data_IF_295389151712
#
_entry.id   IF_295389151712
#
_cell.length_a   1.000
_cell.length_b   1.000
_cell.length_c   1.000
_cell.angle_alpha   90.00
_cell.angle_beta   90.00
_cell.angle_gamma   90.00
#
_symmetry.space_group_name_H-M   'P 1'
#
loop_
_entity.id
_entity.type
_entity.pdbx_description
1 polymer ?
#
# COMPACT_ATOMS: atom_id res chain seq x y z
N UNK A 1 -6.47 21.61 28.66
CA UNK A 1 -5.55 21.64 27.53
C UNK A 1 -6.07 20.51 27.35
N UNK A 2 -7.44 20.10 26.90
CA UNK A 2 -7.97 18.74 26.47
C UNK A 2 -8.78 18.84 24.98
N UNK A 3 -8.17 19.32 23.81
CA UNK A 3 -8.63 19.84 22.56
C UNK A 3 -8.15 19.46 21.53
N UNK A 4 -7.19 18.85 21.81
CA UNK A 4 -6.55 18.92 20.54
C UNK A 4 -6.32 17.43 20.03
N UNK A 5 -6.73 16.43 21.03
CA UNK A 5 -7.03 14.76 20.64
C UNK A 5 -8.16 14.42 20.03
N UNK A 6 -9.61 15.36 20.43
CA UNK A 6 -10.41 15.07 19.78
C UNK A 6 -10.39 15.60 18.36
N UNK A 7 -9.66 16.24 17.78
CA UNK A 7 -9.47 17.00 16.66
C UNK A 7 -9.18 16.12 15.71
N UNK A 8 -8.09 14.47 16.04
CA UNK A 8 -7.88 14.01 14.87
C UNK A 8 -8.66 12.66 14.75
N UNK A 9 -9.85 12.38 15.59
CA UNK A 9 -10.54 11.39 15.45
C UNK A 9 -11.53 11.75 14.72
N UNK A 10 -11.92 13.32 14.96
CA UNK A 10 -13.17 13.92 14.07
C UNK A 10 -12.66 14.24 12.09
N UNK A 11 -11.23 14.36 12.59
CA UNK A 11 -10.44 14.18 11.34
C UNK A 11 -10.63 13.22 10.48
N UNK A 12 -10.11 12.38 11.13
CA UNK A 12 -10.55 10.92 10.12
C UNK A 12 -11.69 10.41 10.09
N UNK A 13 -12.89 10.58 11.16
CA UNK A 13 -13.49 10.46 10.43
C UNK A 13 -14.39 11.38 9.30
N UNK A 14 -13.86 12.07 9.23
CA UNK A 14 -14.50 14.06 8.32
C UNK A 14 -14.24 13.06 6.58
N UNK A 15 -12.48 12.65 6.94
CA UNK A 15 -11.66 11.95 5.38
C UNK A 15 -12.20 10.71 4.94
N UNK A 16 -13.49 9.99 5.51
CA UNK A 16 -14.52 9.28 5.67
C UNK A 16 -13.58 7.81 5.95
N UNK A 17 -12.24 7.82 6.27
CA UNK A 17 -11.41 6.50 6.63
C UNK A 17 -11.62 5.55 8.11
N UNK A 18 -13.21 6.69 8.84
CA UNK A 18 -13.73 5.94 10.05
C UNK A 18 -14.78 6.29 10.14
N UNK A 19 -15.86 5.53 10.75
CA UNK A 19 -16.97 6.04 10.58
C UNK A 19 -17.18 6.67 12.14
N UNK A 20 -18.19 7.39 12.43
CA UNK A 20 -18.38 8.19 14.11
C UNK A 20 -18.20 7.14 15.37
N UNK A 21 -19.00 5.82 14.83
CA UNK A 21 -19.44 4.48 15.56
C UNK A 21 -17.87 4.05 16.06
N UNK A 22 -16.98 3.67 14.85
CA UNK A 22 -15.41 3.19 15.07
C UNK A 22 -14.84 3.80 15.81
N UNK A 23 -15.26 5.23 15.63
CA UNK A 23 -14.59 6.56 16.09
C UNK A 23 -14.91 6.49 17.78
N UNK A 24 -16.34 6.22 18.06
CA UNK A 24 -16.33 6.25 19.60
C UNK A 24 -15.63 4.82 20.29
N UNK A 25 -15.39 3.54 19.22
CA UNK A 25 -14.96 2.29 19.97
C UNK A 25 -13.78 2.49 20.24
N UNK A 26 -13.18 3.20 19.54
CA UNK A 26 -11.72 3.72 19.49
C UNK A 26 -11.46 4.54 20.42
N UNK A 27 -12.25 5.46 21.03
CA UNK A 27 -11.91 6.81 22.07
C UNK A 27 -12.56 5.45 23.22
N UNK A 28 -13.38 4.62 23.22
CA UNK A 28 -13.63 3.95 24.43
C UNK A 28 -12.16 3.05 24.88
N UNK A 29 -12.02 2.62 23.64
CA UNK A 29 -10.66 1.33 24.12
C UNK A 29 -9.64 2.14 24.33
N UNK A 30 -8.77 3.28 24.26
CA UNK A 30 -8.18 4.04 24.41
C UNK A 30 -8.22 4.74 26.02
N UNK A 31 -9.56 4.62 26.67
CA UNK A 31 -9.62 5.13 28.01
C UNK A 31 -9.70 3.66 29.11
N UNK A 32 -9.47 2.64 28.01
CA UNK A 32 -9.69 1.18 29.12
C UNK A 32 -8.22 0.84 28.64
N UNK A 33 -7.51 1.13 27.47
CA UNK A 33 -6.35 0.29 27.70
C UNK A 33 -5.23 0.64 27.08
N UNK A 34 -4.86 2.25 27.66
CA UNK A 34 -4.40 3.42 27.08
C UNK A 34 -4.07 3.34 25.31
N UNK A 35 -2.69 4.22 25.33
CA UNK A 35 -2.45 3.99 23.38
C UNK A 35 -2.86 5.37 23.16
N UNK A 36 -2.54 5.79 21.80
CA UNK A 36 -2.74 6.51 21.08
C UNK A 36 -4.48 6.09 20.38
N UNK A 37 -4.76 6.97 19.30
CA UNK A 37 -6.13 6.96 19.18
C UNK A 37 -6.01 5.92 17.89
N UNK A 38 -4.50 6.62 17.23
CA UNK A 38 -4.32 5.69 16.16
C UNK A 38 -4.13 4.30 15.81
N UNK A 39 -3.64 3.76 17.33
CA UNK A 39 -2.72 2.56 17.68
C UNK A 39 -3.94 1.33 18.05
N UNK A 40 -5.31 2.41 18.32
CA UNK A 40 -6.35 1.50 18.95
C UNK A 40 -7.36 1.40 17.42
N UNK A 41 -7.16 2.64 16.37
CA UNK A 41 -7.90 2.12 15.37
C UNK A 41 -7.42 0.94 14.74
N UNK A 42 -6.25 0.77 14.10
CA UNK A 42 -5.16 -0.19 14.01
C UNK A 42 -5.57 -1.41 14.54
N UNK A 43 -5.45 -1.54 15.71
CA UNK A 43 -5.53 -2.71 16.74
C UNK A 43 -7.10 -3.55 16.36
N UNK A 44 -7.82 -2.37 16.57
CA UNK A 44 -9.15 -3.04 15.83
C UNK A 44 -9.78 -3.10 14.41
N UNK A 45 -8.91 -3.06 13.65
CA UNK A 45 -8.91 -3.68 12.00
C UNK A 45 -9.58 -2.59 11.57
N UNK A 46 -9.76 -1.26 12.08
CA UNK A 46 -10.76 -0.37 11.27
C UNK A 46 -10.36 0.54 10.63
N UNK A 47 -8.52 0.87 10.03
CA UNK A 47 -7.99 1.99 9.67
C UNK A 47 -6.41 0.62 9.22
N UNK A 48 -5.94 0.61 8.10
CA UNK A 48 -4.67 0.07 8.33
C UNK A 48 -3.43 1.16 8.14
N UNK A 49 -2.38 0.67 8.84
CA UNK A 49 -1.34 1.40 9.52
C UNK A 49 -1.10 2.65 7.92
N UNK A 50 -0.82 2.02 6.64
CA UNK A 50 -0.58 3.09 5.70
C UNK A 50 -1.46 4.31 5.63
N UNK A 51 -2.76 3.64 5.52
CA UNK A 51 -3.82 4.79 5.03
C UNK A 51 -3.96 5.81 6.64
N UNK A 52 -3.51 5.78 7.74
CA UNK A 52 -3.65 6.31 8.83
C UNK A 52 -2.29 7.39 8.80
N UNK A 53 -1.04 6.54 8.27
CA UNK A 53 -0.55 7.59 8.31
C UNK A 53 -0.45 8.64 7.00
N UNK A 54 -0.65 8.43 5.75
CA UNK A 54 -0.97 8.50 4.94
C UNK A 54 -2.21 10.28 5.31
N UNK A 55 -2.98 10.06 5.77
CA UNK A 55 -4.07 10.61 6.37
C UNK A 55 -3.65 11.45 7.30
N UNK A 56 -2.55 11.61 8.49
CA UNK A 56 -2.05 12.38 9.01
C UNK A 56 -1.59 13.24 8.32
N UNK A 57 -0.31 12.67 7.47
CA UNK A 57 0.60 13.21 6.93
C UNK A 57 0.15 14.26 6.22
N UNK A 58 -1.28 14.02 5.24
CA UNK A 58 -1.97 15.15 4.54
C UNK A 58 -2.71 16.50 5.22
N UNK A 59 -3.32 15.73 6.05
CA UNK A 59 -3.89 16.63 7.13
C UNK A 59 -3.23 17.30 7.71
N UNK A 60 -1.89 17.02 8.67
CA UNK A 60 -1.13 17.98 9.62
C UNK A 60 -0.07 18.41 9.16
N UNK A 61 0.20 17.89 7.73
CA UNK A 61 1.49 18.36 6.83
C UNK A 61 2.84 17.82 7.29
N UNK A 62 2.58 17.03 7.72
CA UNK A 62 3.78 16.34 8.57
C UNK A 62 4.09 15.20 7.39
N UNK A 63 5.56 14.65 6.85
CA UNK A 63 5.99 13.93 6.22
C UNK A 63 6.33 12.80 7.33
N UNK A 64 6.03 11.73 6.97
CA UNK A 64 6.30 10.46 7.75
C UNK A 64 7.43 9.56 7.35
N UNK A 65 7.93 8.83 8.22
CA UNK A 65 9.12 8.02 8.13
C UNK A 65 9.17 6.97 7.82
N UNK A 66 9.87 6.18 7.63
CA UNK A 66 10.26 4.57 7.55
C UNK A 66 11.24 4.19 7.90
N UNK A 67 11.49 3.36 9.28
CA UNK A 67 13.09 3.61 9.92
C UNK A 67 13.83 2.05 9.12
N UNK A 68 13.10 1.82 8.09
CA UNK A 68 13.19 0.41 7.47
C UNK A 68 14.58 0.46 6.39
N UNK A 69 14.13 2.37 6.17
CA UNK A 69 15.09 2.37 4.92
C UNK A 69 16.08 3.42 5.55
N UNK A 70 16.18 3.68 6.93
CA UNK A 70 17.29 4.94 7.07
C UNK A 70 17.70 4.28 8.34
N UNK A 71 19.36 4.73 8.28
CA UNK A 71 20.51 4.34 9.26
C UNK A 71 20.76 5.60 10.50
N UNK A 72 20.43 5.13 11.51
CA UNK A 72 20.19 6.17 13.07
C UNK A 72 21.75 6.05 13.48
N UNK A 73 23.03 6.85 12.95
CA UNK A 73 24.72 6.80 14.18
C UNK A 73 24.11 6.75 15.52
N UNK A 74 24.94 6.38 16.15
CA UNK A 74 24.95 6.68 17.71
C UNK A 74 25.06 7.85 18.15
N UNK A 75 26.04 8.62 17.38
CA UNK A 75 26.04 9.98 17.47
C UNK A 75 24.87 10.45 17.51
N UNK A 76 23.80 10.17 16.33
CA UNK A 76 22.40 10.57 16.51
C UNK A 76 21.55 10.40 17.52
N UNK A 77 21.17 9.18 17.98
CA UNK A 77 21.10 8.46 19.15
C UNK A 77 21.35 9.14 20.77
N UNK A 78 22.76 9.64 20.06
CA UNK A 78 22.69 10.40 22.05
C UNK A 78 22.48 11.71 21.94
N UNK A 79 21.46 12.81 20.70
CA UNK A 79 21.20 13.92 20.69
C UNK A 79 19.91 13.95 21.90
N UNK A 80 19.26 12.59 21.90
CA UNK A 80 18.37 12.91 22.99
C UNK A 80 19.04 11.82 24.28
N UNK A 81 18.46 12.00 25.44
CA UNK A 81 18.14 10.78 26.12
C UNK A 81 17.52 9.19 26.14
N UNK A 82 17.92 8.23 26.29
CA UNK A 82 17.04 7.16 26.20
C UNK A 82 15.88 7.16 26.85
N UNK A 83 15.95 7.65 28.60
CA UNK A 83 14.58 7.97 29.00
C UNK A 83 13.71 8.89 28.45
N UNK A 84 13.62 10.00 27.66
CA UNK A 84 13.00 10.85 26.87
C UNK A 84 12.53 9.69 25.59
N UNK A 85 13.46 9.49 25.26
CA UNK A 85 13.13 8.51 23.67
C UNK A 85 12.42 7.32 24.25
N UNK A 86 12.09 6.93 25.51
CA UNK A 86 10.71 6.01 25.87
C UNK A 86 9.79 6.54 26.27
N UNK A 87 9.50 7.82 27.08
CA UNK A 87 8.86 8.50 28.30
C UNK A 87 7.81 9.26 27.02
N UNK A 88 8.16 9.54 26.07
CA UNK A 88 7.75 10.92 24.95
C UNK A 88 7.58 9.92 23.40
N UNK A 89 7.73 8.38 23.61
CA UNK A 89 7.17 7.81 22.51
C UNK A 89 8.13 8.64 21.01
N UNK A 90 9.69 9.08 21.34
CA UNK A 90 10.08 9.41 19.87
C UNK A 90 11.35 9.15 19.43
N UNK A 91 12.08 9.29 18.35
CA UNK A 91 13.48 9.10 17.99
C UNK A 91 13.95 9.90 17.51
N UNK A 92 15.42 10.49 17.37
CA UNK A 92 16.34 10.90 16.54
C UNK A 92 17.04 10.33 15.75
N UNK A 93 16.63 10.72 14.37
CA UNK A 93 16.32 10.16 13.34
C UNK A 93 17.86 10.97 12.65
N UNK A 94 18.37 12.12 12.30
CA UNK A 94 19.28 12.87 11.77
C UNK A 94 19.43 14.10 11.79
N UNK A 95 20.03 14.97 10.92
CA UNK A 95 19.66 16.52 10.88
C UNK A 95 19.44 17.00 9.01
N UNK A 96 18.51 17.73 9.15
CA UNK A 96 18.34 18.79 8.21
C UNK A 96 18.74 19.81 8.14
N UNK A 97 20.01 20.10 7.40
CA UNK A 97 20.87 21.61 8.04
C UNK A 97 21.33 21.35 9.55
N UNK A 98 20.38 22.72 10.29
CA UNK A 98 20.39 22.59 11.79
C UNK A 98 19.30 22.26 12.80
N UNK A 99 18.51 21.70 11.92
CA UNK A 99 17.27 21.31 12.64
C UNK A 99 17.46 19.47 12.91
N UNK A 100 17.06 19.13 13.99
CA UNK A 100 17.56 17.49 14.45
C UNK A 100 16.03 17.17 14.46
N UNK A 101 15.85 16.10 12.75
CA UNK A 101 14.33 15.66 12.64
C UNK A 101 14.49 14.81 13.61
N UNK A 102 13.18 14.77 14.24
CA UNK A 102 12.41 14.01 15.56
C UNK A 102 11.17 12.97 15.06
N UNK A 103 11.69 11.65 15.35
CA UNK A 103 10.04 10.84 14.76
C UNK A 103 9.53 10.64 15.75
N UNK A 104 7.99 10.83 15.54
CA UNK A 104 7.36 11.04 16.73
C UNK A 104 5.90 9.91 16.33
N UNK A 105 5.75 9.25 17.55
CA UNK A 105 4.31 8.41 17.33
C UNK A 105 2.88 9.29 17.67
N UNK A 106 3.45 10.43 18.43
CA UNK A 106 2.04 11.23 18.95
C UNK A 106 2.51 12.84 18.24
N UNK A 107 2.85 13.14 16.84
CA UNK A 107 3.23 13.89 16.52
C UNK A 107 2.77 15.57 17.13
N UNK A 108 1.43 15.68 18.12
CA UNK A 108 0.30 16.38 18.84
C UNK A 108 1.17 16.70 19.74
N UNK A 109 2.12 15.86 20.21
CA UNK A 109 2.88 15.94 21.58
C UNK A 109 3.80 17.03 21.29
N UNK A 110 3.56 18.67 21.04
CA UNK A 110 4.49 19.70 21.14
C UNK A 110 5.24 19.80 22.03
N UNK A 111 5.11 19.40 23.41
CA UNK A 111 6.22 19.51 24.65
C UNK A 111 7.32 18.61 24.66
N UNK A 112 6.77 17.43 24.03
CA UNK A 112 8.23 16.68 23.64
C UNK A 112 9.40 17.41 22.75
N UNK A 113 8.78 17.76 21.67
CA UNK A 113 9.63 18.05 20.49
C UNK A 113 10.74 19.35 21.72
N UNK A 114 9.80 20.64 22.36
CA UNK A 114 10.50 21.44 23.47
C UNK A 114 11.78 20.77 24.10
N UNK A 115 11.39 19.97 24.71
CA UNK A 115 12.02 18.88 25.85
C UNK A 115 13.65 18.22 25.12
N UNK A 116 13.38 17.81 23.35
CA UNK A 116 14.24 17.62 22.55
C UNK A 116 15.08 18.76 22.06
N UNK A 117 14.47 19.90 22.14
CA UNK A 117 15.39 20.70 21.62
C UNK A 117 16.26 21.51 22.93
N UNK A 118 15.75 21.35 24.05
CA UNK A 118 16.50 21.76 25.21
C UNK A 118 17.44 21.03 25.61
N UNK A 119 17.49 19.41 25.14
CA UNK A 119 18.57 18.47 25.25
C UNK A 119 19.73 18.46 24.28
N UNK A 120 19.47 18.28 22.99
CA UNK A 120 20.54 18.15 21.85
C UNK A 120 20.98 19.64 21.59
N UNK A 121 20.16 20.83 21.90
CA UNK A 121 20.39 22.16 21.71
C UNK A 121 20.02 22.73 20.11
N UNK A 122 19.63 21.83 19.91
CA UNK A 122 19.20 21.90 18.09
C UNK A 122 18.06 22.31 17.85
N UNK A 123 17.07 23.01 16.95
CA UNK A 123 15.45 23.21 16.79
C UNK A 123 15.23 22.12 16.08
N UNK A 124 13.95 21.56 16.17
CA UNK A 124 13.50 20.37 16.49
C UNK A 124 12.67 20.24 14.69
N UNK A 125 12.55 19.29 13.96
CA UNK A 125 11.58 19.04 12.40
C UNK A 125 10.85 17.67 12.98
N UNK A 126 9.67 18.05 13.44
CA UNK A 126 9.03 16.79 13.57
C UNK A 126 8.51 15.77 12.15
N UNK A 127 8.62 14.74 12.64
CA UNK A 127 8.08 13.72 11.31
C UNK A 127 7.45 12.69 12.35
N UNK A 128 6.63 12.16 11.18
CA UNK A 128 5.33 10.86 12.04
C UNK A 128 6.25 9.65 11.91
N UNK A 129 6.39 9.24 13.12
CA UNK A 129 6.87 7.71 13.47
C UNK A 129 5.86 6.57 13.85
N UNK A 130 5.41 5.53 13.15
CA UNK A 130 4.60 4.72 13.31
C UNK A 130 5.15 3.91 14.93
N UNK A 131 4.17 3.75 15.71
CA UNK A 131 4.10 3.08 16.44
C UNK A 131 5.21 1.82 16.49
N UNK A 132 4.92 1.08 15.40
CA UNK A 132 5.03 -0.59 15.00
C UNK A 132 6.75 0.06 15.28
N UNK A 133 7.00 0.61 14.13
CA UNK A 133 8.62 1.07 14.30
C UNK A 133 9.56 1.45 15.31
N UNK A 134 8.36 2.17 16.06
CA UNK A 134 9.40 2.81 17.15
C UNK A 134 9.53 1.72 18.61
N UNK A 135 8.31 0.57 18.79
CA UNK A 135 8.11 -0.48 19.26
C UNK A 135 9.75 -1.11 18.41
N UNK A 136 9.72 -1.44 17.85
CA UNK A 136 11.11 -2.16 16.98
C UNK A 136 12.16 -1.58 17.15
N UNK A 137 12.37 -0.28 17.16
CA UNK A 137 13.30 0.15 17.63
C UNK A 137 13.63 0.54 19.13
N UNK A 138 12.47 0.28 20.20
CA UNK A 138 13.17 0.14 21.46
C UNK A 138 13.43 -1.23 21.47
N UNK A 139 12.99 -2.58 20.78
CA UNK A 139 13.79 -3.67 21.03
C UNK A 139 15.12 -3.87 20.79
N UNK A 140 15.56 -2.88 19.74
CA UNK A 140 17.06 -3.12 19.20
C UNK A 140 17.75 -2.64 20.43
N UNK A 141 17.25 -1.59 20.85
CA UNK A 141 18.10 -0.64 21.95
C UNK A 141 18.02 -1.23 23.35
N UNK A 142 16.98 -2.48 23.54
CA UNK A 142 17.32 -3.03 24.53
C UNK A 142 18.62 -4.34 24.09
N UNK A 143 18.14 -4.95 22.92
CA UNK A 143 19.30 -6.00 22.84
C UNK A 143 20.91 -5.51 22.34
N UNK A 144 20.86 -4.32 21.74
CA UNK A 144 22.34 -3.71 20.78
C UNK A 144 22.40 -2.67 21.82
N UNK A 145 21.81 -2.31 22.88
CA UNK A 145 22.56 -0.86 23.47
C UNK A 145 21.95 0.56 22.71
N UNK A 146 21.46 1.21 23.64
CA UNK A 146 21.44 2.60 22.88
C UNK A 146 22.62 3.54 23.00
N UNK A 147 22.99 4.35 21.62
CA UNK A 147 23.99 4.85 21.45
C UNK A 147 24.94 4.39 21.24
N UNK A 148 25.57 3.09 21.30
CA UNK A 148 26.39 2.00 21.30
C UNK A 148 26.66 1.34 19.71
N UNK A 149 25.27 0.96 18.86
CA UNK A 149 25.53 0.25 17.66
C UNK A 149 24.63 1.26 16.96
N UNK A 150 24.96 1.16 15.59
CA UNK A 150 23.91 2.35 14.35
C UNK A 150 22.73 2.12 14.45
N UNK A 151 21.56 2.05 14.48
CA UNK A 151 19.85 1.55 14.37
C UNK A 151 19.90 1.52 12.97
N UNK A 152 19.65 0.06 12.54
CA UNK A 152 19.47 -0.48 11.47
C UNK A 152 18.56 -1.39 11.62
N UNK A 153 16.81 -1.07 11.48
CA UNK A 153 16.10 -1.79 11.42
C UNK A 153 16.63 -2.85 9.88
N UNK A 154 16.81 -3.40 10.32
CA UNK A 154 16.70 -4.54 8.85
C UNK A 154 15.42 -4.33 8.45
N UNK A 155 15.11 -3.94 7.32
CA UNK A 155 13.88 -5.35 6.40
C UNK A 155 13.98 -6.80 7.23
N UNK A 156 12.84 -6.42 7.88
CA UNK A 156 13.33 -8.02 8.43
C UNK A 156 12.24 -8.38 6.80
N UNK A 157 12.76 -9.53 6.48
CA UNK A 157 12.87 -9.72 4.87
C UNK A 157 11.48 -10.24 4.92
N UNK A 158 10.67 -9.17 4.52
CA UNK A 158 8.95 -9.53 3.81
C UNK A 158 8.60 -9.84 5.53
N UNK A 159 6.75 -9.40 5.34
CA UNK A 159 6.21 -10.03 6.36
C UNK A 159 6.54 -11.36 6.16
N UNK A 160 6.54 -12.30 7.13
CA UNK A 160 7.18 -13.76 6.59
C UNK A 160 7.90 -14.01 5.88
N UNK A 161 8.74 -14.84 4.88
CA UNK A 161 8.47 -15.92 3.80
C UNK A 161 7.71 -16.54 4.76
N UNK A 162 6.27 -16.42 4.00
CA UNK A 162 5.94 -17.77 3.94
C UNK A 162 5.91 -18.25 2.39
N UNK A 163 6.43 -19.35 2.93
CA UNK A 163 6.89 -20.31 1.52
C UNK A 163 5.77 -20.44 0.89
N UNK A 164 6.28 -18.98 -0.32
CA UNK A 164 5.22 -19.72 -1.65
C UNK A 164 6.15 -20.08 -2.40
N UNK A 165 5.77 -21.20 -2.69
CA UNK A 165 5.78 -22.22 -3.39
C UNK A 165 6.24 -21.79 -4.58
N UNK A 166 7.13 -22.49 -5.31
CA UNK A 166 8.19 -21.73 -6.73
C UNK A 166 7.07 -22.07 -7.54
N UNK A 167 6.19 -21.50 -7.85
CA UNK A 167 5.42 -21.91 -9.02
C UNK A 167 4.30 -20.59 -9.07
N UNK A 168 3.92 -20.31 -10.79
CA UNK A 168 3.32 -19.86 -10.97
C UNK A 168 1.58 -19.41 -10.52
N UNK A 169 1.12 -20.55 -10.08
CA UNK A 169 0.33 -20.33 -9.32
C UNK A 169 -0.55 -19.47 -8.10
N UNK A 170 1.15 -19.78 -7.07
CA UNK A 170 1.25 -19.25 -6.10
C UNK A 170 2.00 -17.79 -5.74
N UNK A 171 2.40 -17.44 -6.92
CA UNK A 171 2.64 -15.96 -7.03
C UNK A 171 1.45 -15.44 -7.57
N UNK A 172 0.21 -15.72 -7.89
CA UNK A 172 -0.71 -15.33 -8.77
C UNK A 172 -1.53 -15.09 -7.27
N UNK A 173 -1.76 -15.83 -6.42
CA UNK A 173 -2.11 -16.09 -5.38
C UNK A 173 -1.45 -14.82 -4.42
N UNK A 174 -0.17 -14.77 -4.13
CA UNK A 174 0.55 -13.70 -3.67
C UNK A 174 0.06 -12.18 -4.38
N UNK A 175 0.38 -11.88 -5.53
CA UNK A 175 -0.57 -10.76 -6.37
C UNK A 175 -1.85 -10.11 -5.33
N UNK A 176 -3.09 -11.20 -5.22
CA UNK A 176 -4.00 -10.89 -4.90
C UNK A 176 -4.16 -10.73 -3.32
N UNK A 177 -2.76 -11.67 -2.83
CA UNK A 177 -3.23 -11.41 -0.96
C UNK A 177 -2.22 -10.62 -0.89
N UNK A 178 -1.79 -9.94 -1.75
CA UNK A 178 -0.92 -8.47 -1.08
C UNK A 178 -1.90 -6.74 -1.61
N UNK A 179 -2.77 -6.98 -2.65
CA UNK A 179 -3.59 -6.20 -3.61
C UNK A 179 -2.41 -5.64 -4.05
N UNK A 180 -1.86 -6.37 -5.11
CA UNK A 180 -0.92 -5.95 -5.94
C UNK A 180 -1.20 -5.66 -7.35
N UNK A 181 -0.68 -4.43 -7.66
CA UNK A 181 -0.75 -4.12 -9.07
C UNK A 181 -0.75 -4.84 -10.06
N UNK A 182 0.90 -5.31 -10.37
CA UNK A 182 1.20 -5.88 -10.65
C UNK A 182 2.32 -7.46 -10.95
N UNK A 183 2.34 -8.42 -10.91
CA UNK A 183 3.60 -9.37 -10.85
C UNK A 183 4.10 -9.67 -12.08
N UNK A 184 5.67 -9.67 -11.89
CA UNK A 184 7.05 -9.42 -12.77
C UNK A 184 7.69 -10.72 -12.49
N UNK A 185 7.67 -11.33 -13.66
CA UNK A 185 8.41 -12.64 -13.46
C UNK A 185 9.34 -12.52 -14.87
N UNK A 186 11.03 -12.63 -14.38
CA UNK A 186 11.82 -12.43 -15.54
C UNK A 186 13.01 -13.34 -15.20
N UNK A 187 13.92 -14.18 -16.11
CA UNK A 187 15.11 -15.06 -15.81
C UNK A 187 15.81 -14.10 -15.16
N UNK A 188 16.59 -14.21 -14.33
CA UNK A 188 18.05 -13.74 -13.41
C UNK A 188 17.15 -12.62 -12.20
N UNK A 189 15.78 -12.48 -12.46
CA UNK A 189 15.35 -11.47 -11.49
C UNK A 189 14.52 -12.68 -10.06
N UNK A 190 14.84 -11.87 -9.24
CA UNK A 190 13.43 -12.76 -8.18
C UNK A 190 12.34 -12.18 -8.63
N UNK A 191 11.22 -13.17 -8.30
CA UNK A 191 9.91 -12.98 -8.50
C UNK A 191 9.21 -11.42 -7.78
N UNK A 192 8.57 -10.45 -8.84
CA UNK A 192 8.15 -9.29 -7.98
C UNK A 192 6.71 -9.04 -7.76
N UNK A 193 6.32 -8.33 -6.91
CA UNK A 193 4.81 -7.82 -7.10
C UNK A 193 4.96 -6.14 -6.88
N UNK A 194 4.10 -5.36 -7.97
CA UNK A 194 3.95 -4.17 -7.66
C UNK A 194 2.97 -3.74 -6.70
N UNK A 195 3.17 -2.82 -5.74
CA UNK A 195 1.96 -2.80 -4.47
C UNK A 195 2.49 -1.08 -4.18
N UNK A 196 1.67 -0.40 -4.20
CA UNK A 196 1.35 1.27 -3.86
C UNK A 196 2.45 1.76 -4.87
N UNK A 197 3.08 1.58 -5.63
CA UNK A 197 3.78 1.73 -6.79
C UNK A 197 5.37 1.65 -6.61
N UNK A 198 5.51 0.67 -5.63
CA UNK A 198 6.53 -0.16 -5.11
C UNK A 198 6.85 -1.63 -5.94
N UNK A 199 8.21 -2.01 -6.17
CA UNK A 199 8.37 -3.33 -6.61
C UNK A 199 9.01 -4.24 -4.74
N UNK A 200 8.30 -5.02 -5.22
CA UNK A 200 8.61 -5.76 -3.71
C UNK A 200 8.47 -6.78 -4.39
N UNK A 201 9.91 -7.82 -3.47
CA UNK A 201 10.10 -9.26 -3.90
C UNK A 201 10.07 -10.40 -3.44
N UNK A 202 9.42 -11.46 -3.60
CA UNK A 202 8.83 -12.09 -3.29
C UNK A 202 10.12 -12.96 -2.42
N UNK A 203 9.37 -13.81 -1.43
CA UNK A 203 10.73 -14.93 -0.71
C UNK A 203 11.30 -16.35 -1.56
N UNK A 204 11.31 -16.15 -2.71
CA UNK A 204 12.07 -17.29 -3.31
C UNK A 204 13.38 -16.53 -4.01
N UNK A 205 13.92 -17.82 -4.67
CA UNK A 205 15.47 -17.14 -5.59
C UNK A 205 15.01 -16.33 -6.64
N UNK A 206 16.56 -16.02 -7.45
CA UNK A 206 16.45 -15.59 -8.69
C UNK A 206 15.85 -16.86 -9.28
N UNK A 207 15.21 -16.79 -10.33
CA UNK A 207 14.34 -17.35 -11.99
C UNK A 207 14.92 -17.77 -12.87
N UNK A 208 15.34 -19.10 -12.90
CA UNK A 208 16.26 -19.45 -13.78
C UNK A 208 15.50 -19.53 -15.59
N UNK A 209 16.02 -19.16 -16.58
CA UNK A 209 15.17 -19.08 -17.69
C UNK A 209 14.35 -20.08 -18.22
N UNK A 210 14.65 -21.70 -18.00
CA UNK A 210 13.55 -22.67 -17.91
C UNK A 210 12.67 -23.01 -16.45
N UNK A 211 12.88 -21.79 -15.63
CA UNK A 211 11.58 -22.37 -14.41
C UNK A 211 10.52 -21.16 -15.32
N UNK A 212 10.80 -20.08 -15.69
CA UNK A 212 10.30 -18.82 -16.47
C UNK A 212 9.46 -19.67 -17.53
N UNK A 213 9.88 -19.98 -18.55
CA UNK A 213 9.53 -21.09 -19.77
C UNK A 213 8.18 -22.11 -19.17
N UNK A 214 8.33 -22.94 -17.92
CA UNK A 214 7.79 -23.88 -17.33
C UNK A 214 6.30 -23.39 -16.65
N UNK A 215 6.61 -22.19 -15.99
CA UNK A 215 5.43 -21.86 -15.42
C UNK A 215 4.70 -20.73 -16.36
N UNK A 216 5.06 -20.26 -17.76
CA UNK A 216 4.05 -19.12 -18.35
C UNK A 216 3.54 -20.29 -19.90
N UNK A 217 4.30 -21.86 -20.02
CA UNK A 217 4.00 -22.60 -21.00
C UNK A 217 2.79 -23.23 -19.98
N UNK A 218 2.65 -23.59 -18.91
CA UNK A 218 1.57 -24.52 -18.33
C UNK A 218 -0.13 -23.49 -17.95
N UNK A 219 0.33 -21.91 -18.86
CA UNK A 219 -1.06 -21.74 -18.92
C UNK A 219 -1.24 -21.20 -20.22
N UNK A 220 -0.08 -21.08 -21.03
CA UNK A 220 -0.97 -20.98 -22.95
C UNK A 220 -1.58 -22.03 -23.56
N UNK A 221 -2.17 -22.13 -24.25
CA UNK A 221 -3.28 -23.31 -25.26
C UNK A 221 -2.58 -23.77 -26.01
N UNK A 222 -2.28 -24.17 -27.12
CA UNK A 222 -1.68 -25.03 -28.08
C UNK A 222 -1.64 -23.34 -28.77
N UNK A 223 -2.76 -22.92 -29.09
CA UNK A 223 -2.99 -21.72 -30.33
C UNK A 223 -1.93 -20.62 -30.05
N UNK A 224 -2.53 -20.11 -28.51
CA UNK A 224 -1.41 -18.89 -27.66
C UNK A 224 0.02 -19.48 -28.09
N UNK A 225 0.74 -20.70 -27.71
CA UNK A 225 2.09 -20.99 -27.78
C UNK A 225 2.36 -20.38 -29.09
N UNK A 226 2.09 -21.17 -30.28
CA UNK A 226 2.25 -20.86 -31.50
C UNK A 226 2.33 -19.51 -32.03
N UNK A 227 1.59 -18.48 -31.37
CA UNK A 227 1.43 -17.20 -32.16
C UNK A 227 2.60 -16.59 -31.31
N UNK A 228 3.03 -16.87 -29.96
CA UNK A 228 4.00 -16.66 -29.13
C UNK A 228 5.48 -16.86 -29.71
N UNK A 229 5.58 -18.05 -30.10
CA UNK A 229 6.50 -18.93 -31.27
C UNK A 229 7.07 -17.71 -32.81
N UNK A 230 5.78 -17.23 -33.03
CA UNK A 230 5.89 -16.50 -34.45
C UNK A 230 5.97 -15.16 -33.86
N UNK A 231 5.84 -14.22 -32.99
CA UNK A 231 5.57 -12.86 -33.14
C UNK A 231 6.18 -12.58 -31.38
N UNK A 232 6.92 -13.38 -30.57
CA UNK A 232 7.77 -13.15 -29.70
C UNK A 232 7.27 -12.55 -28.58
N UNK A 233 5.84 -11.96 -28.26
CA UNK A 233 4.87 -11.41 -27.79
C UNK A 233 3.55 -11.89 -28.17
N UNK A 234 2.68 -11.69 -26.91
CA UNK A 234 1.92 -12.18 -26.37
C UNK A 234 0.90 -11.59 -25.51
N UNK A 235 -0.37 -11.07 -24.89
CA UNK A 235 -1.59 -10.58 -24.33
C UNK A 235 -2.24 -11.54 -24.45
N UNK A 236 -3.04 -11.86 -23.52
CA UNK A 236 -4.35 -12.53 -23.24
C UNK A 236 -4.58 -12.63 -21.76
N UNK A 237 -5.93 -13.30 -21.75
CA UNK A 237 -6.58 -13.24 -19.75
C UNK A 237 -6.46 -14.96 -19.49
N UNK A 238 -6.20 -14.92 -18.43
CA UNK A 238 -5.93 -16.49 -17.35
C UNK A 238 -6.93 -16.16 -16.50
N UNK A 239 -7.84 -17.45 -16.10
CA UNK A 239 -8.32 -17.32 -15.11
C UNK A 239 -8.37 -18.08 -13.99
N UNK A 240 -8.13 -18.22 -12.56
CA UNK A 240 -7.67 -18.94 -11.85
C UNK A 240 -8.55 -19.49 -10.39
N UNK A 241 -9.24 -20.71 -10.81
CA UNK A 241 -10.42 -20.84 -9.62
C UNK A 241 -10.09 -20.25 -8.30
N UNK A 242 -10.90 -19.79 -7.50
CA UNK A 242 -11.00 -18.98 -6.18
C UNK A 242 -9.56 -18.24 -5.98
N UNK A 243 -8.95 -17.65 -7.16
CA UNK A 243 -8.34 -16.27 -6.84
C UNK A 243 -8.65 -15.15 -7.84
N UNK A 244 -9.39 -15.45 -8.84
CA UNK A 244 -9.53 -14.33 -9.68
C UNK A 244 -9.04 -14.13 -11.51
N UNK A 245 -8.91 -13.45 -11.81
CA UNK A 245 -8.76 -13.55 -12.96
C UNK A 245 -7.44 -12.25 -13.39
N UNK A 246 -6.87 -12.62 -14.61
CA UNK A 246 -5.80 -11.89 -14.53
C UNK A 246 -5.51 -11.43 -16.14
N UNK A 247 -4.83 -10.33 -16.49
CA UNK A 247 -4.69 -9.68 -17.31
C UNK A 247 -3.08 -10.21 -17.73
N UNK A 248 -3.32 -11.06 -18.59
CA UNK A 248 -1.24 -11.80 -18.83
C UNK A 248 -0.51 -10.73 -19.81
N UNK A 249 0.85 -10.29 -19.84
CA UNK A 249 1.40 -10.26 -21.28
C UNK A 249 2.71 -10.90 -21.27
N UNK A 250 3.48 -11.77 -22.33
CA UNK A 250 4.10 -12.15 -22.26
C UNK A 250 4.96 -11.60 -23.43
N UNK A 251 6.08 -11.74 -23.24
CA UNK A 251 7.17 -11.39 -24.47
C UNK A 251 8.71 -11.60 -24.10
N UNK A 252 9.26 -11.33 -24.99
CA UNK A 252 10.74 -12.00 -25.41
C UNK A 252 11.78 -10.86 -24.52
N UNK A 253 12.65 -10.85 -24.18
CA UNK A 253 13.64 -10.12 -23.06
C UNK A 253 14.92 -10.90 -23.53
N UNK A 254 16.14 -10.08 -23.89
CA UNK A 254 17.39 -10.14 -23.83
C UNK A 254 17.77 -12.43 -24.29
N UNK A 255 16.73 -12.61 -25.11
CA UNK A 255 16.66 -13.93 -25.59
C UNK A 255 15.59 -15.14 -24.28
N UNK A 256 15.44 -14.41 -23.44
CA UNK A 256 14.76 -15.13 -21.86
C UNK A 256 12.94 -14.58 -22.28
N UNK A 257 12.55 -15.69 -21.94
CA UNK A 257 11.18 -15.13 -21.78
C UNK A 257 11.25 -14.12 -20.49
N UNK A 258 9.89 -12.98 -20.39
CA UNK A 258 9.77 -11.91 -19.00
C UNK A 258 7.83 -11.75 -19.39
N UNK A 259 7.44 -12.13 -18.26
CA UNK A 259 6.07 -12.49 -17.88
C UNK A 259 5.68 -11.03 -17.04
N UNK A 260 4.59 -10.67 -17.04
CA UNK A 260 3.90 -9.92 -16.27
C UNK A 260 2.40 -9.92 -16.25
N UNK A 261 1.84 -9.96 -15.08
CA UNK A 261 0.38 -10.28 -14.68
C UNK A 261 -0.38 -9.21 -13.76
N UNK A 262 -1.61 -8.82 -14.10
CA UNK A 262 -2.59 -7.52 -13.47
C UNK A 262 -3.50 -8.40 -12.92
N UNK A 263 -3.96 -8.22 -11.88
CA UNK A 263 -5.12 -8.53 -11.03
C UNK A 263 -6.15 -7.54 -11.97
N UNK A 264 -7.29 -8.88 -12.38
CA UNK A 264 -8.80 -7.84 -13.03
C UNK A 264 -9.86 -8.20 -11.81
N UNK A 265 -9.72 -6.63 -11.25
CA UNK A 265 -10.86 -7.08 -10.59
C UNK A 265 -12.13 -7.85 -10.88
N UNK A 266 -13.11 -8.47 -9.92
CA UNK A 266 -13.93 -9.30 -9.71
C UNK A 266 -15.12 -8.33 -9.79
N UNK A 267 -15.16 -7.30 -9.10
CA UNK A 267 -16.26 -6.31 -8.47
C UNK A 267 -16.33 -5.49 -9.35
N UNK A 268 -17.03 -4.83 -9.82
CA UNK A 268 -17.05 -3.41 -10.21
C UNK A 268 -17.42 -2.77 -8.88
N UNK A 269 -16.24 -1.51 -8.61
CA UNK A 269 -17.03 -0.80 -7.48
C UNK A 269 -18.32 0.17 -7.62
N UNK A 270 -18.72 0.29 -6.51
CA UNK A 270 -19.86 1.26 -6.16
C UNK A 270 -19.95 3.00 -6.77
N UNK A 271 -20.65 3.60 -7.37
CA UNK A 271 -20.49 4.87 -7.37
C UNK A 271 -20.42 5.60 -6.24
N UNK A 272 -20.82 4.91 -5.08
CA UNK A 272 -20.01 6.01 -3.38
C UNK A 272 -18.89 5.32 -3.35
N UNK A 273 -17.89 4.49 -3.68
CA UNK A 273 -16.81 3.76 -3.40
C UNK A 273 -16.02 4.51 -4.59
N UNK A 274 -16.17 5.10 -5.67
CA UNK A 274 -15.76 5.98 -6.64
C UNK A 274 -16.06 7.69 -6.54
N UNK A 275 -16.86 7.90 -5.63
CA UNK A 275 -16.69 9.20 -5.46
C UNK A 275 -17.29 9.88 -6.52
N UNK A 276 -18.11 8.93 -7.32
CA UNK A 276 -18.83 9.70 -8.67
C UNK A 276 -20.13 10.49 -8.20
N UNK A 277 -19.91 11.81 -8.95
CA UNK A 277 -20.89 12.60 -8.78
C UNK A 277 -22.61 12.06 -9.40
N UNK A 278 -23.69 12.19 -8.77
CA UNK A 278 -24.96 11.89 -9.04
C UNK A 278 -25.44 12.59 -10.47
N UNK A 279 -25.18 13.45 -11.03
CA UNK A 279 -24.99 14.02 -12.55
C UNK A 279 -24.59 12.89 -13.69
N UNK A 280 -23.39 11.77 -13.07
CA UNK A 280 -23.29 10.92 -14.14
C UNK A 280 -24.02 10.06 -14.29
N UNK A 281 -25.02 9.54 -13.52
CA UNK A 281 -25.82 8.57 -13.12
C UNK A 281 -27.36 8.95 -14.24
N UNK A 282 -27.40 10.07 -14.23
CA UNK A 282 -28.65 11.01 -14.99
C UNK A 282 -28.32 10.94 -16.34
N UNK A 283 -26.65 11.46 -16.92
CA UNK A 283 -26.47 11.22 -18.09
C UNK A 283 -26.16 10.20 -18.55
N UNK A 284 -26.26 8.95 -18.18
CA UNK A 284 -26.08 7.19 -18.45
C UNK A 284 -27.29 7.07 -18.71
N UNK A 285 -28.65 7.54 -18.23
CA UNK A 285 -30.06 6.85 -18.44
C UNK A 285 -30.61 7.52 -19.42
N UNK A 286 -29.77 8.59 -20.19
CA UNK A 286 -30.37 9.14 -21.28
C UNK A 286 -30.38 7.75 -22.78
N UNK A 287 -31.40 8.24 -23.51
CA UNK A 287 -32.00 6.88 -24.08
C UNK A 287 -31.06 6.94 -25.08
N UNK A 288 -30.45 8.13 -25.45
CA UNK A 288 -29.37 8.23 -26.88
C UNK A 288 -28.15 9.34 -26.59
N UNK A 289 -27.61 9.20 -27.14
CA UNK A 289 -26.18 10.43 -26.71
C UNK A 289 -24.54 9.64 -26.91
N UNK A 290 -23.42 10.62 -26.67
CA UNK A 290 -22.33 10.16 -26.90
C UNK A 290 -21.79 10.80 -25.41
N UNK A 291 -21.22 9.64 -24.70
CA UNK A 291 -20.59 9.81 -24.19
C UNK A 291 -18.42 9.49 -23.74
N UNK A 292 -17.96 10.24 -23.77
CA UNK A 292 -16.72 10.44 -23.30
C UNK A 292 -15.88 10.55 -22.47
N UNK A 293 -15.55 9.15 -21.98
CA UNK A 293 -14.98 9.25 -20.59
C UNK A 293 -12.79 9.00 -21.08
N UNK A 294 -12.31 10.26 -20.71
CA UNK A 294 -10.35 10.65 -21.11
C UNK A 294 -9.67 10.61 -19.94
N UNK A 295 -8.78 10.48 -19.58
CA UNK A 295 -7.89 10.53 -19.08
C UNK A 295 -6.41 9.76 -19.51
N UNK A 296 -5.42 9.87 -18.43
CA UNK A 296 -3.90 9.09 -18.62
C UNK A 296 -4.22 7.79 -18.07
N UNK A 297 -3.36 6.92 -18.50
CA UNK A 297 -3.78 5.81 -18.14
C UNK A 297 -2.99 5.31 -16.57
N UNK A 298 -3.98 4.20 -16.24
CA UNK A 298 -4.59 4.31 -14.44
C UNK A 298 -5.60 5.23 -14.12
N UNK A 299 -5.71 6.23 -14.74
CA UNK A 299 -7.04 7.18 -14.03
C UNK A 299 -8.34 6.76 -13.54
N UNK A 300 -8.41 5.22 -13.75
CA UNK A 300 -9.91 5.08 -13.56
C UNK A 300 -10.81 4.64 -14.46
N UNK A 301 -10.57 5.18 -15.57
CA UNK A 301 -11.58 5.15 -16.85
C UNK A 301 -12.20 4.10 -17.13
N UNK A 302 -12.02 2.86 -16.87
CA UNK A 302 -12.25 1.79 -17.11
C UNK A 302 -13.40 1.48 -15.96
N UNK A 303 -12.76 1.30 -15.13
CA UNK A 303 -13.36 1.28 -13.73
C UNK A 303 -14.78 2.19 -13.53
N UNK A 304 -14.18 3.73 -14.06
CA UNK A 304 -15.84 4.54 -13.54
C UNK A 304 -16.86 3.76 -14.86
N UNK A 305 -16.46 3.63 -15.92
CA UNK A 305 -17.16 2.95 -17.41
C UNK A 305 -17.88 1.98 -17.15
N UNK A 306 -17.00 0.92 -16.83
CA UNK A 306 -17.72 -0.40 -15.94
C UNK A 306 -19.20 0.11 -14.96
N UNK A 307 -18.83 1.33 -14.11
CA UNK A 307 -20.00 1.24 -12.59
C UNK A 307 -20.86 1.84 -13.53
N UNK A 308 -20.56 2.48 -14.44
CA UNK A 308 -22.00 4.05 -15.49
C UNK A 308 -22.63 2.42 -16.00
N UNK A 309 -22.13 1.01 -17.04
CA UNK A 309 -22.74 0.65 -17.79
C UNK A 309 -23.14 -0.77 -16.63
N UNK A 310 -23.10 -1.06 -15.70
CA UNK A 310 -23.93 -1.81 -14.32
C UNK A 310 -24.74 -0.81 -13.81
N UNK A 311 -25.06 0.28 -13.43
CA UNK A 311 -25.89 1.27 -13.38
C UNK A 311 -26.96 0.93 -14.82
N UNK A 312 -26.81 0.91 -15.66
CA UNK A 312 -27.59 0.96 -16.79
C UNK A 312 -28.44 -0.46 -16.81
N UNK A 313 -27.57 -1.71 -16.76
CA UNK A 313 -27.84 -2.98 -16.65
C UNK A 313 -29.06 -3.05 -15.54
N UNK A 314 -28.87 -2.65 -14.77
CA UNK A 314 -29.71 -2.33 -13.20
C UNK A 314 -31.11 -2.21 -13.66
N UNK A 315 -30.78 -1.10 -14.05
CA UNK A 315 -32.13 -0.27 -13.92
C UNK A 315 -32.81 0.01 -15.16
N UNK A 316 -31.94 -0.06 -16.24
CA UNK A 316 -32.84 -0.14 -17.80
C UNK A 316 -32.65 -1.53 -18.24
N UNK A 317 -34.05 -2.04 -18.82
CA UNK A 317 -34.53 -3.14 -19.86
C UNK A 317 -33.95 -2.79 -21.21
N UNK A 318 -32.52 -3.17 -21.47
CA UNK A 318 -31.70 -2.77 -22.65
C UNK A 318 -31.39 -3.84 -22.99
N UNK A 319 -30.58 -4.18 -24.34
CA UNK A 319 -29.28 -5.22 -24.89
C UNK A 319 -28.26 -4.15 -24.56
N UNK A 320 -27.68 -4.40 -24.09
CA UNK A 320 -25.65 -3.54 -23.57
C UNK A 320 -24.68 -4.42 -24.62
N UNK A 321 -23.99 -4.18 -25.45
CA UNK A 321 -23.15 -4.51 -26.29
C UNK A 321 -21.57 -3.84 -26.02
N UNK A 322 -20.60 -4.58 -25.37
CA UNK A 322 -19.42 -3.85 -24.98
C UNK A 322 -18.46 -4.63 -26.09
N UNK A 323 -17.04 -4.05 -26.42
CA UNK A 323 -15.95 -4.27 -27.22
C UNK A 323 -14.53 -3.57 -26.54
N UNK A 324 -14.21 -4.62 -25.95
CA UNK A 324 -12.98 -4.65 -24.61
C UNK A 324 -11.83 -5.29 -25.71
N UNK A 325 -10.80 -4.90 -25.14
CA UNK A 325 -9.37 -5.57 -24.89
C UNK A 325 -8.31 -5.64 -23.84
N UNK A 326 -8.47 -6.25 -23.23
CA UNK A 326 -9.02 -7.89 -22.85
C UNK A 326 -10.93 -6.67 -22.11
N UNK A 327 -11.38 -7.43 -21.73
CA UNK A 327 -12.64 -7.71 -20.39
C UNK A 327 -12.25 -7.34 -18.90
N UNK A 328 -12.33 -6.27 -18.86
CA UNK A 328 -11.93 -5.79 -17.54
C UNK A 328 -13.00 -6.45 -16.32
N UNK A 329 -14.63 -6.29 -16.86
CA UNK A 329 -15.00 -6.59 -15.62
C UNK A 329 -16.36 -7.85 -16.51
N UNK A 330 -16.98 -8.41 -15.51
CA UNK A 330 -17.91 -9.76 -16.09
C UNK A 330 -19.49 -9.56 -14.89
#
# INVERSE_FOLDING_TARGET
MADNKMKIGEMLASSGLITEEQLQSALKSQSQMGGTLGENLIRQGYVDEAALLNALSEQIGLQHINLTRVEIPPSIQRQVSVETVRSRRLLPIGFEGKHLVVGMVDPTDLGALSEVEFQSGHPTKPVILSASHFDEAIKFFQSEGFGEKPLRLQVERSPRREKVDRNLPAFLRTLVSWNGQDLHLSAGAIPSVRVDGEILRLGVPALRPVEVEQMVYGILTPEQRKTFQEYYELDFAYSMDGVGRFRCNLYRQRGSIAFTARHVADKIPTAAELYLPDFLRECVMQKQGLVLVTGSNGHGKTTTLANLVDAINRERKVNIITIEDPIEYT
#
